data_IF_922559909729
#
_entry.id   IF_922559909729
#
_cell.length_a   1.000
_cell.length_b   1.000
_cell.length_c   1.000
_cell.angle_alpha   90.00
_cell.angle_beta   90.00
_cell.angle_gamma   90.00
#
_symmetry.space_group_name_H-M   'P 1'
#
loop_
_entity.id
_entity.type
_entity.pdbx_description
1 polymer ?
#
# COMPACT_ATOMS: atom_id res chain seq x y z
N UNK A 1 18.08 -38.22 8.74
CA UNK A 1 18.68 -37.15 8.34
C UNK A 1 17.46 -36.20 8.49
N UNK A 2 16.90 -35.78 8.62
CA UNK A 2 15.27 -35.11 9.54
C UNK A 2 15.58 -33.89 9.10
N UNK A 3 15.51 -33.37 8.03
CA UNK A 3 15.78 -31.59 7.84
C UNK A 3 14.75 -30.81 8.87
N UNK A 4 14.60 -30.46 9.71
CA UNK A 4 13.99 -29.93 10.82
C UNK A 4 14.39 -28.54 11.44
N UNK A 5 15.17 -27.58 10.36
CA UNK A 5 15.64 -26.39 11.11
C UNK A 5 14.61 -25.67 11.23
N UNK A 6 14.26 -25.81 12.31
CA UNK A 6 13.10 -24.70 12.50
C UNK A 6 13.71 -23.58 13.57
N UNK A 7 14.24 -22.16 12.50
CA UNK A 7 15.33 -21.03 12.86
C UNK A 7 14.02 -20.20 14.13
N UNK A 8 14.50 -20.53 15.21
CA UNK A 8 13.15 -19.94 16.45
C UNK A 8 13.58 -18.55 15.96
N UNK A 9 13.10 -17.55 15.68
CA UNK A 9 12.56 -15.65 15.21
C UNK A 9 12.36 -15.90 16.73
N UNK A 10 12.94 -15.06 17.75
CA UNK A 10 12.40 -14.31 18.86
C UNK A 10 11.07 -13.75 18.66
N UNK A 11 10.03 -13.63 19.70
CA UNK A 11 9.34 -12.69 19.16
C UNK A 11 9.92 -11.17 19.28
N UNK A 12 10.12 -10.23 18.41
CA UNK A 12 10.17 -8.64 18.27
C UNK A 12 9.83 -8.06 19.28
N UNK A 13 10.47 -7.73 20.23
CA UNK A 13 9.88 -6.63 21.45
C UNK A 13 9.16 -5.30 20.97
N UNK A 14 7.49 -5.88 21.24
CA UNK A 14 7.10 -4.90 20.63
C UNK A 14 7.11 -3.60 21.79
N UNK A 15 7.61 -2.82 21.00
CA UNK A 15 7.87 -1.31 21.93
C UNK A 15 6.40 -0.52 21.76
N UNK A 16 5.61 -1.17 22.57
CA UNK A 16 4.58 -0.69 23.24
C UNK A 16 4.81 0.45 24.67
N UNK A 17 5.65 1.36 24.33
CA UNK A 17 5.75 2.42 25.33
C UNK A 17 6.02 3.19 24.40
N UNK A 18 5.39 4.56 24.97
CA UNK A 18 5.04 5.34 25.84
C UNK A 18 3.90 6.28 25.74
N UNK A 19 2.91 5.68 27.77
CA UNK A 19 1.49 6.69 27.69
C UNK A 19 2.37 7.69 28.86
N UNK A 20 1.99 8.70 28.24
CA UNK A 20 2.90 10.11 29.18
C UNK A 20 2.79 11.23 27.99
N UNK A 21 2.17 12.03 28.63
CA UNK A 21 2.03 13.68 28.18
C UNK A 21 3.43 14.24 27.35
N UNK A 22 4.10 13.74 26.86
CA UNK A 22 5.02 13.75 25.87
C UNK A 22 5.46 14.57 24.54
N UNK A 23 5.39 15.54 24.47
CA UNK A 23 5.30 16.32 22.96
C UNK A 23 6.05 15.60 22.25
N UNK A 24 5.46 14.18 21.17
CA UNK A 24 6.38 13.88 20.21
C UNK A 24 7.22 14.38 19.20
N UNK A 25 8.30 14.54 19.05
CA UNK A 25 8.69 15.32 17.97
C UNK A 25 8.69 14.75 16.94
N UNK A 26 8.36 15.52 15.53
CA UNK A 26 8.48 14.68 14.16
C UNK A 26 9.58 14.27 13.75
N UNK A 27 9.10 13.14 12.97
CA UNK A 27 10.59 11.86 12.60
C UNK A 27 11.25 12.23 11.53
N UNK A 28 10.58 13.39 10.94
CA UNK A 28 11.03 14.04 9.59
C UNK A 28 12.65 14.67 10.06
N UNK A 29 13.56 14.16 9.21
CA UNK A 29 15.13 14.96 9.90
C UNK A 29 15.55 16.19 9.44
N UNK A 30 15.41 17.09 10.11
CA UNK A 30 15.43 18.50 10.67
C UNK A 30 14.00 19.26 10.59
N UNK A 31 13.24 18.54 10.88
CA UNK A 31 12.05 19.07 11.08
C UNK A 31 11.89 19.94 12.50
N UNK A 32 12.04 20.71 13.02
CA UNK A 32 11.87 21.26 14.71
C UNK A 32 10.69 21.05 15.40
N UNK A 33 9.25 20.78 14.43
CA UNK A 33 7.68 21.22 14.80
C UNK A 33 8.12 19.93 15.37
N UNK A 34 6.47 19.64 16.62
CA UNK A 34 6.08 18.93 17.84
C UNK A 34 4.81 18.36 16.49
N UNK A 35 4.68 17.32 17.12
CA UNK A 35 3.85 16.41 16.60
C UNK A 35 2.57 17.11 17.65
N UNK A 36 1.25 17.00 17.12
CA UNK A 36 0.21 17.32 18.15
C UNK A 36 0.13 16.46 19.25
N UNK A 37 0.16 16.84 20.53
CA UNK A 37 -0.63 15.64 20.93
C UNK A 37 -1.91 15.17 21.29
N UNK A 38 -1.81 13.67 21.35
CA UNK A 38 -2.68 13.21 21.15
C UNK A 38 -3.01 12.58 19.53
N UNK A 39 -2.30 12.91 18.78
CA UNK A 39 -1.89 11.76 17.44
C UNK A 39 -0.98 10.88 17.43
N UNK A 40 -1.76 9.72 17.01
CA UNK A 40 -1.00 8.52 16.99
C UNK A 40 0.22 8.68 15.63
N UNK A 41 0.37 10.22 15.56
CA UNK A 41 0.90 9.68 14.04
C UNK A 41 2.84 10.25 14.26
N UNK A 42 4.01 9.87 13.48
CA UNK A 42 5.03 10.03 13.90
C UNK A 42 5.66 11.41 12.83
N UNK A 43 4.68 12.31 12.46
CA UNK A 43 5.24 13.21 11.84
C UNK A 43 3.88 14.44 12.00
N UNK A 44 4.37 15.65 12.14
CA UNK A 44 3.95 16.97 12.09
C UNK A 44 2.75 17.11 10.84
N UNK A 45 1.77 18.01 10.80
CA UNK A 45 0.56 18.05 10.00
C UNK A 45 1.40 18.78 8.86
N UNK A 46 2.70 19.72 9.12
CA UNK A 46 3.22 20.13 8.02
C UNK A 46 3.34 19.17 6.95
N UNK A 47 4.38 18.28 7.89
CA UNK A 47 5.61 16.75 7.04
C UNK A 47 4.66 16.47 6.57
N UNK A 48 3.44 15.92 6.69
CA UNK A 48 2.28 15.82 6.22
C UNK A 48 1.42 15.63 5.23
N UNK A 49 1.54 16.97 4.87
CA UNK A 49 1.32 17.81 3.45
C UNK A 49 1.63 18.11 3.10
N UNK A 50 3.34 17.99 3.28
CA UNK A 50 4.58 17.68 2.10
C UNK A 50 4.13 16.27 1.11
N UNK A 51 4.36 15.53 2.05
CA UNK A 51 4.16 13.84 1.92
C UNK A 51 3.56 13.81 0.90
N UNK A 52 1.70 14.22 1.68
CA UNK A 52 0.48 13.80 0.53
C UNK A 52 0.62 14.27 -0.77
N UNK A 53 1.65 15.40 -1.06
CA UNK A 53 2.01 16.41 -2.66
C UNK A 53 2.77 15.67 -3.03
N UNK A 54 4.06 15.18 -2.31
CA UNK A 54 4.87 14.22 -2.99
C UNK A 54 4.34 12.94 -3.40
N UNK A 55 3.60 12.10 -2.77
CA UNK A 55 3.27 11.15 -2.81
C UNK A 55 2.40 11.22 -4.05
N UNK A 56 1.07 12.04 -4.10
CA UNK A 56 0.49 12.25 -5.37
C UNK A 56 1.09 12.99 -6.84
N UNK A 57 1.97 13.53 -6.81
CA UNK A 57 2.71 14.01 -7.86
C UNK A 57 3.53 12.81 -8.51
N UNK A 58 4.46 11.82 -7.24
CA UNK A 58 5.22 10.87 -7.91
C UNK A 58 4.09 9.72 -8.22
N UNK A 59 2.85 9.50 -7.68
CA UNK A 59 1.77 8.87 -8.72
C UNK A 59 1.52 9.25 -9.64
N UNK A 60 1.29 10.19 -9.58
CA UNK A 60 0.88 10.72 -11.33
C UNK A 60 1.81 10.54 -12.43
N UNK A 61 3.07 11.05 -11.69
CA UNK A 61 4.86 10.81 -12.77
C UNK A 61 4.48 9.37 -13.30
N UNK A 62 4.28 8.47 -12.04
CA UNK A 62 4.72 7.07 -12.30
C UNK A 62 3.40 6.40 -13.41
N UNK A 63 2.29 7.00 -13.22
CA UNK A 63 1.36 6.78 -14.15
C UNK A 63 1.32 6.84 -15.73
N UNK A 64 1.69 7.89 -15.69
CA UNK A 64 2.40 8.83 -16.94
C UNK A 64 3.47 7.32 -17.46
N UNK A 65 4.82 7.10 -16.79
CA UNK A 65 6.08 6.72 -17.67
C UNK A 65 5.64 5.13 -17.98
N UNK A 66 4.96 4.99 -16.99
CA UNK A 66 4.30 3.50 -16.83
C UNK A 66 3.21 3.66 -18.24
N UNK A 67 1.99 4.06 -18.50
CA UNK A 67 1.58 4.47 -19.59
C UNK A 67 2.37 4.66 -20.96
N UNK A 68 3.79 5.53 -21.01
CA UNK A 68 4.28 5.58 -22.22
C UNK A 68 4.79 4.08 -22.49
N UNK A 69 5.52 3.59 -20.97
CA UNK A 69 6.39 2.14 -21.57
C UNK A 69 5.31 0.88 -22.05
N UNK A 70 4.17 1.01 -21.58
CA UNK A 70 3.23 0.17 -21.79
C UNK A 70 2.43 0.16 -23.34
N UNK A 71 2.43 1.56 -23.57
CA UNK A 71 1.92 2.12 -25.31
C UNK A 71 3.46 1.60 -25.94
N UNK A 72 4.92 1.69 -25.59
CA UNK A 72 5.77 1.67 -26.45
C UNK A 72 5.59 -0.23 -26.37
N UNK A 73 5.22 -1.11 -24.92
CA UNK A 73 5.38 -2.57 -25.33
C UNK A 73 4.22 -3.16 -26.10
N UNK A 74 2.85 -2.00 -25.97
CA UNK A 74 1.71 -2.76 -26.92
C UNK A 74 1.59 -2.62 -27.94
N UNK A 75 2.78 -0.91 -28.33
CA UNK A 75 2.93 -1.17 -30.29
C UNK A 75 3.97 -2.54 -30.78
N UNK A 76 5.11 -2.75 -29.88
CA UNK A 76 5.82 -3.77 -29.96
C UNK A 76 5.11 -5.21 -30.03
N UNK A 77 4.43 -5.18 -29.36
CA UNK A 77 3.43 -6.49 -28.98
C UNK A 77 2.24 -6.66 -29.98
N UNK A 78 1.74 -5.74 -30.51
CA UNK A 78 0.63 -5.38 -31.52
C UNK A 78 1.05 -5.91 -33.14
N UNK A 79 2.86 -5.83 -33.04
CA UNK A 79 3.16 -6.22 -34.57
C UNK A 79 3.25 -7.41 -34.07
N UNK A 80 3.65 -8.82 -33.23
CA UNK A 80 4.09 -9.90 -33.60
C UNK A 80 2.38 -10.38 -32.95
N UNK A 81 1.90 -9.79 -32.34
CA UNK A 81 0.11 -10.96 -32.46
C UNK A 81 -0.67 -10.72 -33.91
N UNK A 82 -0.13 -9.57 -34.80
CA UNK A 82 -1.04 -9.56 -35.98
C UNK A 82 -0.33 -10.94 -36.96
N UNK A 83 0.73 -12.21 -36.80
CA UNK A 83 1.27 -12.85 -37.38
C UNK A 83 0.83 -14.54 -36.64
N UNK A 84 0.69 -14.43 -35.60
CA UNK A 84 0.31 -15.58 -35.15
C UNK A 84 -1.50 -15.75 -34.35
N UNK A 85 -2.35 -15.59 -35.67
CA UNK A 85 -3.51 -15.71 -35.40
C UNK A 85 -3.87 -16.48 -36.56
N UNK A 86 -3.13 -17.80 -36.73
CA UNK A 86 -4.00 -19.07 -37.32
C UNK A 86 -3.95 -20.01 -36.87
N UNK A 87 -4.46 -20.82 -36.03
CA UNK A 87 -5.21 -22.32 -35.32
C UNK A 87 -4.82 -22.27 -33.95
N UNK A 88 -5.39 -21.43 -32.89
CA UNK A 88 -6.14 -22.46 -32.25
C UNK A 88 -7.53 -21.47 -31.02
N UNK A 89 -8.02 -22.26 -31.09
CA UNK A 89 -9.48 -21.60 -30.34
C UNK A 89 -9.33 -21.35 -28.69
N UNK A 90 -10.04 -20.37 -28.10
CA UNK A 90 -10.02 -19.82 -27.41
C UNK A 90 -10.85 -20.66 -25.97
N UNK A 91 -10.26 -21.45 -25.48
CA UNK A 91 -10.72 -22.25 -23.81
C UNK A 91 -10.98 -20.80 -23.02
N UNK A 92 -11.61 -20.51 -22.54
CA UNK A 92 -11.31 -19.36 -21.35
C UNK A 92 -10.90 -19.99 -19.97
N UNK A 93 -9.75 -19.47 -19.42
CA UNK A 93 -9.53 -19.34 -17.97
C UNK A 93 -9.06 -18.34 -17.72
N UNK A 94 -10.26 -17.74 -17.29
CA UNK A 94 -9.93 -16.40 -16.26
C UNK A 94 -9.81 -16.88 -14.84
N UNK A 95 -8.24 -16.39 -14.50
CA UNK A 95 -7.84 -16.59 -13.50
C UNK A 95 -7.31 -15.52 -12.75
N UNK A 96 -8.97 -14.75 -12.15
CA UNK A 96 -9.09 -13.48 -11.52
C UNK A 96 -8.89 -13.58 -10.11
N UNK A 97 -7.66 -13.91 -9.68
CA UNK A 97 -7.44 -13.91 -7.92
C UNK A 97 -8.45 -12.68 -7.54
N UNK A 98 -9.25 -13.02 -7.24
CA UNK A 98 -9.87 -11.98 -6.26
C UNK A 98 -9.09 -11.60 -5.34
N UNK A 99 -9.10 -10.26 -5.05
CA UNK A 99 -8.64 -9.75 -3.69
C UNK A 99 -10.04 -9.30 -2.70
N UNK A 100 -10.15 -10.23 -1.77
CA UNK A 100 -11.02 -10.25 -1.06
C UNK A 100 -10.69 -8.92 -0.06
N UNK A 101 -11.57 -7.85 0.38
CA UNK A 101 -11.23 -6.92 1.49
C UNK A 101 -11.80 -7.93 3.04
N UNK A 102 -11.20 -7.25 3.81
CA UNK A 102 -11.58 -8.02 5.31
C UNK A 102 -12.87 -7.62 5.51
N UNK A 103 -13.46 -8.52 5.73
CA UNK A 103 -15.05 -8.37 6.51
C UNK A 103 -15.22 -7.25 7.60
N UNK A 104 -15.76 -6.66 7.90
CA UNK A 104 -15.46 -5.61 8.54
C UNK A 104 -17.03 -5.95 9.53
N UNK A 105 -16.50 -7.12 10.57
CA UNK A 105 -17.46 -7.44 11.21
C UNK A 105 -17.95 -6.54 12.40
N UNK A 106 -19.09 -5.88 13.03
CA UNK A 106 -19.26 -5.81 14.31
C UNK A 106 -19.63 -3.83 14.10
N UNK A 107 -20.56 -3.39 14.28
CA UNK A 107 -21.29 -2.71 15.22
C UNK A 107 -22.39 -2.38 14.93
N UNK A 108 -23.59 -2.74 15.61
CA UNK A 108 -24.94 -2.65 16.15
C UNK A 108 -25.29 -1.11 16.14
N UNK A 109 -25.54 -0.67 15.49
CA UNK A 109 -26.29 0.91 16.13
C UNK A 109 -27.47 0.83 17.10
N UNK A 110 -27.18 1.66 17.95
CA UNK A 110 -28.73 1.76 19.07
C UNK A 110 -29.68 2.22 18.17
N UNK A 111 -30.70 1.82 18.68
CA UNK A 111 -32.00 1.93 17.91
C UNK A 111 -31.77 3.78 18.98
N UNK A 112 -32.84 4.49 17.90
CA UNK A 112 -33.15 5.70 18.73
C UNK A 112 -34.57 5.11 19.07
N UNK A 113 -35.36 5.81 20.14
CA UNK A 113 -36.76 5.57 20.13
C UNK A 113 -37.31 7.15 19.58
N UNK A 114 -38.01 7.15 19.03
CA UNK A 114 -38.78 8.72 19.18
C UNK A 114 -40.65 8.40 20.24
#
# INVERSE_FOLDING_TARGET
MDASGAVYYPPFPNDDNDQGGDQKRCSVRGCPQLVTDGSQNKMCDSCRGRHRIYASTKRARRKLEKAAVTNAVAARNGLEHMLLVHESSPVASTSTSAWVPPSVNGQRLPEVSV
#
